data_IF_802070739575
#
_entry.id   IF_802070739575
#
_cell.length_a   1.000
_cell.length_b   1.000
_cell.length_c   1.000
_cell.angle_alpha   90.00
_cell.angle_beta   90.00
_cell.angle_gamma   90.00
#
_symmetry.space_group_name_H-M   'P 1'
#
loop_
_entity.id
_entity.type
_entity.pdbx_description
1 polymer ?
#
# COMPACT_ATOMS: atom_id res chain seq x y z
N UNK A 1 8.29 10.07 1.28
CA UNK A 1 9.03 9.25 1.27
C UNK A 1 7.83 8.19 1.45
N UNK A 2 7.35 7.56 0.33
CA UNK A 2 5.95 6.96 0.29
C UNK A 2 5.73 5.31 0.35
N UNK A 3 7.04 5.14 0.02
CA UNK A 3 7.65 3.51 -0.08
C UNK A 3 8.11 3.08 1.84
N UNK A 4 8.65 3.57 2.35
CA UNK A 4 8.62 3.68 3.74
C UNK A 4 7.40 3.52 4.52
N UNK A 5 6.49 4.65 4.15
CA UNK A 5 4.91 4.27 4.61
C UNK A 5 4.15 2.95 4.72
N UNK A 6 4.43 2.22 3.11
CA UNK A 6 4.14 1.06 2.53
C UNK A 6 4.90 0.10 3.35
N UNK A 7 5.99 -0.22 3.62
CA UNK A 7 6.43 -0.75 4.21
C UNK A 7 5.82 -0.45 5.98
N UNK A 8 5.79 0.19 6.66
CA UNK A 8 5.32 0.54 7.86
C UNK A 8 3.59 -0.39 8.25
N UNK A 9 2.84 0.31 7.09
CA UNK A 9 1.80 -0.07 6.51
C UNK A 9 1.89 -1.75 6.48
N UNK A 10 2.51 -2.24 5.63
CA UNK A 10 2.64 -3.74 5.52
C UNK A 10 2.91 -4.79 6.81
N UNK A 11 4.16 -4.26 7.42
CA UNK A 11 4.85 -4.52 8.92
C UNK A 11 3.72 -4.63 10.01
N UNK A 12 2.86 -3.73 9.78
CA UNK A 12 1.51 -3.41 10.84
C UNK A 12 0.46 -4.59 10.35
N UNK A 13 0.42 -4.58 9.31
CA UNK A 13 -1.02 -5.73 8.83
C UNK A 13 -0.04 -7.12 8.91
N UNK A 14 1.05 -7.27 8.75
CA UNK A 14 1.58 -8.59 9.21
C UNK A 14 1.89 -9.17 10.85
N UNK A 15 2.04 -7.99 11.67
CA UNK A 15 2.44 -8.14 12.95
C UNK A 15 1.67 -7.82 13.91
N UNK A 16 0.57 -6.56 13.47
CA UNK A 16 -0.85 -6.51 14.74
C UNK A 16 -1.90 -7.42 13.98
N UNK A 17 -2.69 -7.16 15.51
CA UNK A 17 -3.80 -7.98 15.17
C UNK A 17 -5.01 -6.60 14.69
N UNK A 18 -4.75 -5.76 14.03
CA UNK A 18 -5.71 -5.08 12.79
C UNK A 18 -7.04 -6.04 12.69
N UNK A 19 -7.81 -5.16 13.94
CA UNK A 19 -9.67 -5.09 14.06
C UNK A 19 -10.36 -4.72 12.27
N UNK A 20 -9.90 -3.53 11.90
CA UNK A 20 -10.13 -3.12 10.80
C UNK A 20 -9.39 -2.94 9.94
N UNK A 21 -9.10 -3.45 8.95
CA UNK A 21 -7.90 -3.48 7.90
C UNK A 21 -8.44 -2.06 7.24
N UNK A 22 -10.13 -1.88 6.88
CA UNK A 22 -10.15 -0.99 5.63
C UNK A 22 -10.27 0.18 5.93
N UNK A 23 -11.21 0.54 7.74
CA UNK A 23 -10.61 1.38 8.29
C UNK A 23 -9.14 2.04 8.00
N UNK A 24 -8.20 1.51 8.12
CA UNK A 24 -6.52 2.04 8.18
C UNK A 24 -6.39 2.03 7.31
N UNK A 25 -6.80 1.01 5.83
CA UNK A 25 -6.88 1.37 3.80
C UNK A 25 -7.10 3.33 4.09
N UNK A 26 -8.39 3.15 4.49
CA UNK A 26 -9.21 4.42 3.73
C UNK A 26 -7.98 5.54 4.47
N UNK A 27 -8.05 5.94 5.75
CA UNK A 27 -7.08 6.39 6.54
C UNK A 27 -6.07 7.28 5.69
N UNK A 28 -5.33 5.97 5.47
CA UNK A 28 -3.80 6.61 5.22
C UNK A 28 -3.35 6.19 3.51
N UNK A 29 -4.62 5.73 2.74
CA UNK A 29 -4.62 5.60 1.29
C UNK A 29 -3.96 6.85 0.11
N UNK A 30 -4.60 8.51 0.73
CA UNK A 30 -3.98 9.31 0.33
C UNK A 30 -2.20 9.66 0.60
N UNK A 31 -1.99 8.64 1.48
CA UNK A 31 -0.17 9.05 2.17
C UNK A 31 0.24 7.93 1.23
N UNK A 32 0.11 6.66 1.19
CA UNK A 32 0.71 5.45 0.62
C UNK A 32 0.67 5.36 -0.71
N UNK A 33 -0.20 6.47 -1.77
CA UNK A 33 -0.04 6.85 -2.47
C UNK A 33 0.25 7.77 -3.37
N UNK A 34 0.57 8.40 -2.86
CA UNK A 34 1.45 10.15 -2.85
C UNK A 34 2.11 10.09 -4.34
N UNK A 35 2.98 9.38 -4.37
CA UNK A 35 3.84 9.37 -5.48
C UNK A 35 3.26 8.68 -6.77
N UNK A 36 2.51 7.83 -6.86
CA UNK A 36 1.92 7.17 -7.56
C UNK A 36 1.31 8.50 -8.19
N UNK A 37 0.16 8.98 -7.24
CA UNK A 37 -0.39 10.31 -8.07
C UNK A 37 0.50 11.00 -8.48
N UNK A 38 1.79 11.37 -8.10
CA UNK A 38 2.68 12.52 -8.70
C UNK A 38 3.00 12.25 -10.30
N UNK A 39 3.14 10.36 -10.10
CA UNK A 39 3.93 9.85 -11.22
C UNK A 39 2.27 10.08 -12.87
N UNK A 40 1.78 9.91 -12.25
CA UNK A 40 0.54 9.35 -12.87
C UNK A 40 -0.47 10.89 -13.16
N UNK A 41 -0.01 11.81 -12.69
CA UNK A 41 -0.51 13.44 -12.38
C UNK A 41 -1.64 13.88 -13.55
N UNK A 42 -0.70 13.20 -15.06
CA UNK A 42 -1.53 13.62 -16.82
C UNK A 42 -2.43 13.17 -16.88
N UNK A 43 -2.74 11.68 -16.02
CA UNK A 43 -3.95 11.12 -16.13
C UNK A 43 -5.13 11.82 -15.77
N UNK A 44 -6.36 11.63 -16.55
CA UNK A 44 -7.61 11.61 -15.52
C UNK A 44 -8.69 10.70 -15.57
N UNK A 45 -9.94 11.58 -14.77
CA UNK A 45 -11.09 10.58 -14.48
C UNK A 45 -10.55 9.25 -14.00
N UNK A 46 -11.38 8.67 -14.10
CA UNK A 46 -11.39 7.10 -13.61
C UNK A 46 -10.09 6.21 -13.76
N UNK A 47 -9.68 6.17 -14.90
CA UNK A 47 -8.32 5.23 -15.14
C UNK A 47 -7.16 6.21 -14.30
N UNK A 48 -7.27 7.60 -14.03
CA UNK A 48 -6.08 8.01 -12.87
C UNK A 48 -6.29 7.09 -11.58
N UNK A 49 -7.56 6.93 -10.84
CA UNK A 49 -7.80 6.53 -10.02
C UNK A 49 -7.28 5.21 -9.29
N UNK A 50 -7.67 4.39 -10.96
CA UNK A 50 -7.61 2.91 -10.99
C UNK A 50 -6.54 2.31 -10.93
N UNK A 51 -5.45 3.06 -11.65
CA UNK A 51 -3.68 3.44 -12.26
C UNK A 51 -3.20 3.59 -10.66
N UNK A 52 -3.30 4.49 -10.01
CA UNK A 52 -2.98 5.20 -8.71
C UNK A 52 -3.06 3.72 -7.84
N UNK A 53 -4.31 3.24 -7.20
CA UNK A 53 -4.70 2.52 -6.50
C UNK A 53 -4.39 0.80 -6.82
N UNK A 54 -4.23 0.83 -8.08
CA UNK A 54 -3.49 -0.45 -8.62
C UNK A 54 -1.95 -0.47 -8.17
N UNK A 55 -1.61 0.49 -8.51
CA UNK A 55 0.27 0.53 -8.13
C UNK A 55 0.49 0.46 -6.32
N UNK A 56 -0.43 0.76 -5.96
CA UNK A 56 -0.30 1.11 -4.62
C UNK A 56 -0.77 -0.21 -3.69
N UNK A 57 -1.77 -0.85 -4.53
CA UNK A 57 -2.15 -2.26 -3.73
C UNK A 57 -1.25 -3.34 -3.95
N UNK A 58 -1.08 -2.89 -5.50
CA UNK A 58 0.56 -4.02 -5.93
C UNK A 58 2.20 -3.77 -5.07
N UNK A 59 2.23 -2.65 -5.03
CA UNK A 59 3.50 -2.59 -3.64
C UNK A 59 2.98 -2.85 -2.88
N UNK A 60 1.50 -2.92 -1.97
CA UNK A 60 1.64 -3.42 -0.61
C UNK A 60 2.29 -5.04 -0.74
N UNK A 61 0.92 -5.75 -1.93
CA UNK A 61 1.01 -7.10 -1.82
C UNK A 61 2.53 -7.51 -2.05
N UNK A 62 3.57 -6.97 -2.95
CA UNK A 62 4.69 -7.41 -2.89
C UNK A 62 5.89 -7.79 -1.58
N UNK A 63 5.54 -6.49 -0.91
CA UNK A 63 5.99 -6.20 0.52
C UNK A 63 5.71 -6.89 1.74
N UNK A 64 4.51 -7.92 1.33
CA UNK A 64 3.96 -8.53 2.33
C UNK A 64 3.90 -9.85 1.58
N UNK A 65 4.15 -9.89 0.37
CA UNK A 65 4.77 -11.56 0.41
C UNK A 65 5.84 -11.71 0.63
N UNK A 66 6.68 -10.87 0.77
CA UNK A 66 8.39 -11.27 1.31
C UNK A 66 8.54 -10.94 2.68
N UNK A 67 7.35 -10.51 3.31
CA UNK A 67 7.21 -10.65 4.74
C UNK A 67 6.80 -11.50 5.25
N UNK A 68 6.15 -12.55 4.23
CA UNK A 68 5.10 -13.49 4.47
C UNK A 68 6.16 -15.03 4.40
N UNK A 69 7.40 -14.73 3.22
CA UNK A 69 8.65 -15.54 3.24
C UNK A 69 9.63 -15.76 4.59
N UNK A 70 9.64 -14.15 5.03
CA UNK A 70 10.28 -13.88 6.25
C UNK A 70 9.74 -14.76 7.13
N UNK A 71 9.04 -14.68 7.40
CA UNK A 71 8.34 -15.51 8.67
C UNK A 71 7.68 -17.11 8.72
N UNK A 72 7.39 -17.55 7.18
CA UNK A 72 7.64 -19.11 7.18
C UNK A 72 8.81 -19.68 7.49
N UNK A 73 10.17 -18.94 7.18
CA UNK A 73 11.51 -19.65 7.29
C UNK A 73 12.15 -19.12 8.96
N UNK A 74 11.74 -18.80 9.73
CA UNK A 74 12.36 -18.93 11.10
C UNK A 74 11.49 -20.05 11.81
#
# INVERSE_FOLDING_TARGET
MPKALRQLFATLLVYSQVSDVRALWDQFYGELSRDFAFTYRNLEGQTKEDTIQFHTLKDLNDLLQISGYAVHHI
#
